data_IF_542741892158
#
_entry.id   IF_542741892158
#
_cell.length_a   1.000
_cell.length_b   1.000
_cell.length_c   1.000
_cell.angle_alpha   90.00
_cell.angle_beta   90.00
_cell.angle_gamma   90.00
#
_symmetry.space_group_name_H-M   'P 1'
#
loop_
_entity.id
_entity.type
_entity.pdbx_description
1 polymer ?
#
# COMPACT_ATOMS: atom_id res chain seq x y z
N UNK A 1 -7.95 -37.26 6.24
CA UNK A 1 -5.99 -37.45 6.55
C UNK A 1 -5.63 -36.14 5.73
N UNK A 2 -4.36 -36.10 6.14
CA UNK A 2 -3.61 -35.13 4.99
C UNK A 2 -1.93 -35.15 5.03
N UNK A 3 -1.85 -34.83 3.45
CA UNK A 3 -0.04 -34.94 3.54
C UNK A 3 0.91 -33.70 3.89
N UNK A 4 1.90 -33.56 4.08
CA UNK A 4 2.68 -32.18 4.16
C UNK A 4 4.14 -32.75 3.57
N UNK A 5 4.42 -31.98 2.63
CA UNK A 5 5.33 -31.87 2.00
C UNK A 5 6.55 -30.25 2.79
N UNK A 6 7.66 -30.24 2.79
CA UNK A 6 8.86 -29.49 3.58
C UNK A 6 9.79 -29.40 3.12
N UNK A 7 10.45 -28.20 2.56
CA UNK A 7 11.48 -27.96 2.00
C UNK A 7 12.04 -26.67 3.15
N UNK A 8 13.28 -26.94 3.83
CA UNK A 8 14.26 -26.23 4.64
C UNK A 8 16.06 -25.93 3.87
N UNK A 9 16.23 -25.05 3.94
CA UNK A 9 17.26 -24.43 3.40
C UNK A 9 18.06 -23.33 4.84
N UNK A 10 18.75 -24.30 5.43
CA UNK A 10 19.26 -23.45 6.89
C UNK A 10 20.10 -22.00 6.86
N UNK A 11 21.16 -22.74 5.33
CA UNK A 11 21.63 -21.48 4.73
C UNK A 11 21.31 -20.11 4.31
N UNK A 12 20.23 -20.36 3.52
CA UNK A 12 19.21 -19.28 3.29
C UNK A 12 18.59 -19.17 4.03
N UNK A 13 18.07 -19.16 5.12
CA UNK A 13 17.02 -19.34 6.09
C UNK A 13 15.50 -19.26 5.43
N UNK A 14 15.73 -20.39 4.87
CA UNK A 14 14.57 -20.49 3.95
C UNK A 14 13.77 -21.99 4.60
N UNK A 15 12.38 -21.99 4.68
CA UNK A 15 11.13 -22.90 5.36
C UNK A 15 10.41 -22.84 4.29
N UNK A 16 9.71 -23.74 3.37
CA UNK A 16 8.47 -23.73 3.37
C UNK A 16 7.94 -25.14 3.43
N UNK A 17 6.70 -24.94 3.52
CA UNK A 17 5.95 -26.04 4.02
C UNK A 17 4.41 -26.53 3.20
N UNK A 18 4.02 -27.17 2.67
CA UNK A 18 2.80 -27.59 1.85
C UNK A 18 1.89 -28.55 2.75
N UNK A 19 0.88 -27.94 2.79
CA UNK A 19 -0.66 -29.37 3.43
C UNK A 19 -1.59 -29.83 2.58
N UNK A 20 -1.45 -31.09 1.83
CA UNK A 20 -2.55 -31.66 0.89
C UNK A 20 -3.13 -32.35 1.25
N UNK A 21 -4.70 -32.60 0.24
CA UNK A 21 -5.45 -33.44 0.69
C UNK A 21 -4.94 -35.09 0.83
N UNK A 22 -5.49 -35.92 1.19
CA UNK A 22 -4.96 -37.31 1.34
C UNK A 22 -4.35 -38.07 0.26
N UNK A 23 -5.39 -37.62 -1.26
CA UNK A 23 -5.37 -38.14 -2.36
C UNK A 23 -4.22 -37.26 -3.00
N UNK A 24 -3.27 -36.12 -2.20
CA UNK A 24 -2.62 -35.58 -2.88
C UNK A 24 -3.04 -34.28 -3.74
N UNK A 25 -4.50 -34.20 -3.97
CA UNK A 25 -4.63 -33.38 -5.53
C UNK A 25 -5.61 -32.21 -5.25
N UNK A 26 -5.40 -31.48 -3.40
CA UNK A 26 -5.67 -30.29 -3.33
C UNK A 26 -4.62 -29.42 -2.04
N UNK A 27 -4.79 -28.42 -2.40
CA UNK A 27 -3.81 -27.91 -1.12
C UNK A 27 -4.93 -27.35 -0.65
N UNK A 28 -4.56 -27.79 0.90
CA UNK A 28 -5.30 -27.05 2.00
C UNK A 28 -4.95 -26.41 2.77
N UNK A 29 -3.40 -25.74 2.33
CA UNK A 29 -2.61 -24.69 3.55
C UNK A 29 -1.33 -24.57 2.92
N UNK A 30 -0.36 -23.37 2.79
CA UNK A 30 1.14 -23.36 3.06
C UNK A 30 1.27 -22.12 4.19
N UNK A 31 2.56 -22.55 4.03
CA UNK A 31 3.33 -21.54 5.55
C UNK A 31 4.90 -21.13 4.72
N UNK A 32 5.21 -20.13 4.27
CA UNK A 32 6.48 -20.09 3.69
C UNK A 32 7.70 -18.96 4.50
N UNK A 33 8.36 -19.01 4.74
CA UNK A 33 9.24 -18.06 5.57
C UNK A 33 11.10 -18.10 5.00
N UNK A 34 11.51 -16.86 4.90
CA UNK A 34 12.04 -16.39 3.67
C UNK A 34 12.05 -16.34 2.44
N UNK A 35 12.03 -17.24 1.53
CA UNK A 35 11.84 -17.08 0.21
C UNK A 35 10.06 -17.38 -0.12
N UNK A 36 9.43 -16.23 -0.31
CA UNK A 36 7.78 -16.45 -0.57
C UNK A 36 7.51 -16.41 -2.17
N UNK A 37 8.31 -16.48 -2.82
CA UNK A 37 7.96 -16.43 -4.17
C UNK A 37 6.85 -16.70 -4.69
N UNK A 38 6.71 -18.33 -4.06
CA UNK A 38 5.75 -18.83 -4.63
C UNK A 38 4.33 -18.91 -4.11
N UNK A 39 3.80 -17.65 -3.10
CA UNK A 39 2.85 -17.40 -2.41
C UNK A 39 1.85 -16.92 -3.35
N UNK A 40 1.91 -16.20 -4.75
CA UNK A 40 0.75 -16.21 -5.59
C UNK A 40 -0.07 -17.30 -6.21
N UNK A 41 1.27 -18.29 -7.23
CA UNK A 41 0.46 -19.17 -7.16
C UNK A 41 -0.20 -20.52 -6.55
N UNK A 42 0.18 -20.42 -5.44
CA UNK A 42 0.05 -21.31 -4.40
C UNK A 42 -1.68 -21.08 -3.42
N UNK A 43 -1.76 -19.78 -3.79
CA UNK A 43 -2.85 -18.80 -3.12
C UNK A 43 -4.15 -18.98 -4.30
N UNK A 44 -3.74 -19.29 -5.53
CA UNK A 44 -4.46 -19.33 -6.61
C UNK A 44 -4.81 -20.88 -6.55
N UNK A 45 -3.77 -21.98 -6.25
CA UNK A 45 -4.10 -22.87 -6.22
C UNK A 45 -5.17 -23.55 -5.46
N UNK A 46 -5.29 -22.62 -4.41
CA UNK A 46 -6.11 -23.11 -3.27
C UNK A 46 -7.23 -22.90 -3.52
N UNK A 47 -7.37 -21.52 -3.59
CA UNK A 47 -8.63 -20.79 -3.63
C UNK A 47 -9.71 -20.88 -4.88
N UNK A 48 -8.45 -21.55 -5.78
CA UNK A 48 -9.58 -21.72 -7.47
C UNK A 48 -10.24 -23.39 -7.46
N UNK A 49 -9.56 -24.46 -5.96
CA UNK A 49 -9.49 -25.53 -5.95
C UNK A 49 -8.43 -26.52 -7.04
N UNK A 50 -7.76 -25.95 -7.65
CA UNK A 50 -7.23 -26.15 -8.72
C UNK A 50 -6.43 -27.88 -8.60
N UNK A 51 -6.57 -28.60 -9.13
CA UNK A 51 -6.01 -29.66 -9.06
C UNK A 51 -4.24 -30.02 -8.88
N UNK A 52 -3.71 -30.47 -7.83
CA UNK A 52 -2.05 -30.16 -7.89
C UNK A 52 -1.78 -31.23 -8.77
N UNK A 53 -0.16 -31.00 -9.36
CA UNK A 53 0.86 -32.10 -9.92
C UNK A 53 0.67 -32.93 -9.32
N UNK A 54 0.89 -34.06 -10.01
CA UNK A 54 1.22 -35.61 -9.67
C UNK A 54 2.59 -35.57 -8.07
N UNK A 55 3.17 -34.83 -8.36
CA UNK A 55 4.53 -34.53 -7.67
C UNK A 55 4.35 -32.82 -6.70
N UNK A 56 3.64 -32.53 -6.00
CA UNK A 56 2.91 -31.19 -5.03
C UNK A 56 4.53 -30.50 -4.51
N UNK A 57 5.06 -31.78 -4.07
CA UNK A 57 6.59 -31.03 -4.04
C UNK A 57 7.18 -30.29 -4.67
N UNK A 58 7.13 -30.18 -5.79
CA UNK A 58 8.03 -29.35 -6.82
C UNK A 58 7.20 -27.75 -6.82
N UNK A 59 6.20 -27.44 -6.22
CA UNK A 59 5.62 -26.57 -5.83
C UNK A 59 6.90 -25.53 -5.35
N UNK A 60 7.41 -26.12 -4.19
CA UNK A 60 7.83 -25.61 -3.27
C UNK A 60 9.55 -25.91 -3.45
N UNK A 61 9.83 -26.78 -4.13
CA UNK A 61 11.42 -27.09 -4.80
C UNK A 61 12.17 -25.51 -5.49
N UNK A 62 13.31 -24.96 -4.96
CA UNK A 62 13.81 -24.07 -5.65
C UNK A 62 13.96 -24.53 -7.30
N UNK A 63 13.73 -23.54 -8.43
CA UNK A 63 14.11 -24.09 -9.52
C UNK A 63 15.85 -24.16 -9.53
N UNK A 64 15.75 -25.78 -10.41
CA UNK A 64 17.33 -25.86 -10.67
C UNK A 64 18.05 -25.14 -12.37
N UNK A 65 19.42 -24.68 -11.99
CA UNK A 65 19.52 -23.57 -12.58
C UNK A 65 19.33 -24.53 -14.56
N UNK A 66 18.37 -23.74 -15.15
CA UNK A 66 17.65 -24.65 -16.53
C UNK A 66 16.25 -25.12 -16.67
N UNK A 67 15.47 -25.12 -15.52
CA UNK A 67 14.55 -25.97 -15.32
C UNK A 67 13.42 -24.46 -15.00
N UNK A 68 12.75 -23.99 -15.63
CA UNK A 68 11.39 -23.25 -15.66
C UNK A 68 10.59 -24.49 -14.43
N UNK A 69 10.41 -22.79 -13.45
CA UNK A 69 9.06 -23.45 -12.77
C UNK A 69 8.06 -23.72 -13.28
N UNK A 70 7.23 -24.97 -13.05
CA UNK A 70 5.78 -24.89 -13.56
C UNK A 70 5.28 -23.81 -13.31
N UNK A 71 5.03 -22.21 -13.59
CA UNK A 71 3.78 -21.26 -12.95
C UNK A 71 2.66 -21.67 -13.75
N UNK A 72 1.66 -21.18 -12.57
CA UNK A 72 0.88 -21.16 -13.41
C UNK A 72 0.27 -20.03 -14.33
N UNK A 73 0.60 -20.29 -15.62
CA UNK A 73 0.51 -18.87 -16.23
C UNK A 73 -1.30 -18.26 -16.22
N UNK A 74 -1.52 -17.18 -16.79
CA UNK A 74 -2.89 -16.84 -17.02
C UNK A 74 -3.58 -17.52 -18.09
N UNK A 75 -3.85 -18.32 -18.66
CA UNK A 75 -3.66 -19.87 -19.44
C UNK A 75 -4.19 -20.77 -18.60
N UNK A 76 -3.66 -21.26 -17.70
CA UNK A 76 -4.07 -22.67 -16.86
C UNK A 76 -4.96 -22.18 -15.91
N UNK A 77 -5.38 -21.27 -15.48
CA UNK A 77 -6.65 -20.71 -14.92
C UNK A 77 -7.95 -21.18 -15.53
N UNK A 78 -8.94 -21.70 -14.88
CA UNK A 78 -10.03 -22.19 -15.56
C UNK A 78 -10.27 -20.84 -15.30
N UNK A 79 -11.93 -20.96 -16.26
CA UNK A 79 -12.67 -19.28 -16.53
C UNK A 79 -13.22 -19.14 -15.91
N UNK A 80 -13.73 -19.98 -14.55
CA UNK A 80 -14.36 -19.56 -13.06
C UNK A 80 -13.37 -19.46 -12.24
N UNK A 81 -12.47 -19.01 -12.39
CA UNK A 81 -10.94 -18.64 -11.31
C UNK A 81 -11.32 -17.00 -11.00
N UNK A 82 -11.77 -17.35 -9.75
CA UNK A 82 -11.69 -15.81 -9.16
C UNK A 82 -10.37 -14.81 -9.19
N UNK A 83 -10.60 -13.92 -10.04
CA UNK A 83 -9.05 -13.39 -10.39
C UNK A 83 -9.07 -11.95 -9.31
N UNK A 84 -10.58 -11.28 -8.75
CA UNK A 84 -10.54 -10.30 -8.14
C UNK A 84 -11.88 -10.38 -6.90
N UNK A 85 -11.25 -10.67 -5.90
CA UNK A 85 -11.96 -11.15 -4.42
C UNK A 85 -12.79 -10.10 -4.25
N UNK A 86 -12.56 -8.79 -3.99
CA UNK A 86 -13.14 -8.06 -3.51
C UNK A 86 -14.68 -7.48 -4.86
N UNK A 87 -14.89 -7.58 -5.60
CA UNK A 87 -15.75 -7.69 -6.73
C UNK A 87 -15.76 -8.87 -7.59
N UNK A 88 -15.87 -10.26 -6.82
CA UNK A 88 -16.03 -11.44 -7.64
C UNK A 88 -16.01 -11.42 -9.17
N UNK A 89 -14.62 -11.30 -9.65
CA UNK A 89 -14.41 -11.05 -10.86
C UNK A 89 -13.90 -12.36 -11.50
N UNK A 90 -14.27 -13.30 -12.07
CA UNK A 90 -13.30 -14.14 -12.64
C UNK A 90 -12.77 -13.47 -13.96
N UNK A 91 -11.91 -14.98 -14.14
CA UNK A 91 -11.45 -14.91 -15.54
C UNK A 91 -12.32 -14.96 -16.51
N UNK A 92 -13.41 -15.56 -16.47
CA UNK A 92 -14.38 -15.61 -17.78
C UNK A 92 -15.28 -14.22 -18.02
N UNK A 93 -15.19 -13.98 -16.96
CA UNK A 93 -15.95 -11.99 -17.00
C UNK A 93 -14.77 -11.51 -17.73
N UNK A 94 -13.72 -11.58 -17.36
CA UNK A 94 -12.64 -11.16 -17.97
C UNK A 94 -12.25 -11.13 -19.96
N UNK A 95 -12.33 -12.06 -19.96
CA UNK A 95 -12.72 -12.86 -21.33
C UNK A 95 -13.85 -12.36 -22.24
N UNK A 96 -14.99 -12.19 -21.57
CA UNK A 96 -16.03 -11.74 -21.97
C UNK A 96 -15.93 -10.44 -22.53
N UNK A 97 -15.45 -9.51 -21.43
CA UNK A 97 -15.27 -7.70 -21.63
C UNK A 97 -14.07 -7.57 -22.71
N UNK A 98 -13.07 -8.26 -22.66
CA UNK A 98 -11.71 -8.42 -24.03
C UNK A 98 -13.09 -8.95 -25.34
N UNK A 99 -13.45 -10.10 -25.48
CA UNK A 99 -14.87 -10.42 -26.63
C UNK A 99 -15.70 -8.65 -27.11
N UNK A 100 -15.78 -8.26 -26.17
CA UNK A 100 -16.61 -7.37 -26.09
C UNK A 100 -15.66 -6.07 -26.83
N UNK A 101 -14.37 -5.84 -26.92
CA UNK A 101 -13.71 -4.70 -27.38
C UNK A 101 -13.41 -3.96 -26.29
N UNK A 102 -13.06 -4.66 -24.81
CA UNK A 102 -12.52 -3.85 -24.14
C UNK A 102 -11.03 -4.48 -24.02
N UNK A 103 -9.80 -3.75 -24.35
CA UNK A 103 -8.31 -4.20 -24.84
C UNK A 103 -7.45 -3.21 -23.67
N UNK A 104 -8.49 -2.46 -22.71
CA UNK A 104 -7.02 -1.81 -22.10
C UNK A 104 -7.17 -2.13 -20.52
N UNK A 105 -6.08 -2.37 -19.24
CA UNK A 105 -6.67 -2.29 -17.79
C UNK A 105 -8.14 -1.42 -17.28
N UNK A 106 -7.61 0.26 -18.23
CA UNK A 106 -8.91 1.01 -18.09
C UNK A 106 -10.14 0.37 -18.13
N UNK A 107 -10.59 -0.09 -19.04
CA UNK A 107 -11.62 -0.48 -20.10
C UNK A 107 -11.68 -1.95 -18.74
N UNK A 108 -11.25 -2.63 -18.66
CA UNK A 108 -11.41 -4.34 -17.56
C UNK A 108 -12.02 -3.19 -16.33
N UNK A 109 -11.54 -2.16 -15.63
CA UNK A 109 -11.71 -1.79 -14.22
C UNK A 109 -13.05 -1.17 -14.97
N UNK A 110 -13.18 -0.47 -15.08
CA UNK A 110 -14.58 0.24 -15.80
C UNK A 110 -15.94 -0.47 -15.80
N UNK A 111 -15.61 -1.47 -16.52
CA UNK A 111 -16.61 -2.63 -17.16
C UNK A 111 -16.79 -3.52 -15.60
N UNK A 112 -15.94 -4.39 -15.03
CA UNK A 112 -15.63 -5.58 -13.97
C UNK A 112 -15.97 -4.83 -12.74
N UNK A 113 -15.34 -3.37 -12.20
CA UNK A 113 -14.76 -3.29 -11.15
C UNK A 113 -13.95 -3.95 -10.64
N UNK A 114 -13.11 -4.84 -11.69
CA UNK A 114 -11.73 -5.38 -11.08
C UNK A 114 -10.08 -4.93 -10.65
N UNK A 115 -9.77 -4.17 -9.90
CA UNK A 115 -8.48 -3.37 -9.45
C UNK A 115 -8.82 -2.15 -9.09
N UNK A 116 -10.75 -1.61 -8.98
CA UNK A 116 -11.04 -0.43 -8.49
C UNK A 116 -10.90 -0.71 -6.90
N UNK A 117 -10.92 -1.46 -5.80
CA UNK A 117 -10.97 -1.78 -4.47
C UNK A 117 -9.15 -1.83 -4.60
N UNK A 118 -8.91 -2.54 -3.92
CA UNK A 118 -7.71 -3.09 -2.42
C UNK A 118 -6.48 -2.94 -4.04
N UNK A 119 -6.93 -2.80 -5.35
CA UNK A 119 -5.73 -3.33 -6.21
C UNK A 119 -4.75 -3.85 -6.16
N UNK A 120 -4.90 -4.95 -5.30
CA UNK A 120 -4.33 -6.34 -5.21
C UNK A 120 -4.09 -7.34 -6.91
N UNK A 121 -4.91 -7.59 -7.27
CA UNK A 121 -5.50 -8.08 -8.36
C UNK A 121 -5.27 -7.81 -9.59
N UNK A 122 -4.51 -6.47 -9.72
CA UNK A 122 -4.41 -5.77 -10.75
C UNK A 122 -3.03 -6.61 -11.91
N UNK A 123 -2.02 -6.94 -11.36
CA UNK A 123 -1.11 -7.89 -11.65
C UNK A 123 -1.80 -9.11 -12.77
N UNK A 124 -2.92 -9.92 -11.61
CA UNK A 124 -2.85 -10.91 -12.29
C UNK A 124 -3.64 -10.52 -13.45
N UNK A 125 -5.41 -9.79 -13.45
CA UNK A 125 -6.02 -8.88 -14.29
C UNK A 125 -5.26 -8.82 -15.28
N UNK A 126 -3.59 -7.73 -15.38
CA UNK A 126 -3.33 -7.48 -16.54
C UNK A 126 -2.65 -9.05 -17.50
N UNK A 127 -2.33 -9.56 -16.68
CA UNK A 127 -2.20 -11.34 -17.05
C UNK A 127 -2.97 -11.69 -17.76
N UNK A 128 -4.29 -12.00 -16.94
CA UNK A 128 -5.03 -12.41 -17.98
C UNK A 128 -5.67 -11.62 -19.30
N UNK A 129 -5.67 -10.50 -18.85
CA UNK A 129 -5.87 -9.43 -19.84
C UNK A 129 -4.93 -9.94 -21.38
N UNK A 130 -3.91 -9.59 -21.24
CA UNK A 130 -2.94 -9.97 -22.38
C UNK A 130 -2.86 -11.50 -22.84
N UNK A 131 -2.96 -12.44 -22.17
CA UNK A 131 -3.55 -13.85 -22.48
C UNK A 131 -4.61 -14.12 -23.61
N UNK A 132 -5.88 -13.20 -23.10
CA UNK A 132 -7.02 -13.21 -23.51
C UNK A 132 -7.08 -11.84 -24.89
N UNK A 133 -6.02 -10.95 -24.78
CA UNK A 133 -5.74 -10.39 -26.19
C UNK A 133 -5.24 -10.90 -27.19
N UNK A 134 -3.82 -11.90 -26.86
CA UNK A 134 -2.92 -12.55 -27.21
C UNK A 134 -3.68 -13.60 -27.82
N UNK A 135 -4.88 -14.51 -27.33
CA UNK A 135 -6.18 -16.07 -28.33
C UNK A 135 -6.86 -15.01 -28.99
N UNK A 136 -7.04 -13.87 -28.66
CA UNK A 136 -7.97 -12.68 -30.04
C UNK A 136 -7.05 -12.51 -31.19
N UNK A 137 -5.69 -13.08 -31.29
CA UNK A 137 -5.01 -12.28 -31.99
C UNK A 137 -4.74 -10.53 -31.99
N UNK A 138 -4.88 -9.95 -31.08
CA UNK A 138 -4.69 -8.76 -30.70
C UNK A 138 -3.44 -7.90 -30.03
N UNK A 139 -2.33 -7.36 -30.89
CA UNK A 139 -1.06 -7.23 -30.26
C UNK A 139 -0.95 -6.06 -28.99
N UNK A 140 -0.51 -7.26 -27.85
CA UNK A 140 -0.22 -6.74 -26.43
C UNK A 140 0.69 -5.46 -26.76
N UNK A 141 0.20 -4.05 -26.22
CA UNK A 141 1.37 -3.34 -26.10
C UNK A 141 1.97 -3.08 -24.86
N UNK A 142 3.24 -3.27 -24.52
CA UNK A 142 3.95 -3.59 -23.16
C UNK A 142 4.28 -2.15 -22.64
N UNK A 143 3.61 -1.12 -23.23
CA UNK A 143 4.10 0.25 -22.88
C UNK A 143 3.99 0.55 -21.10
N UNK A 144 5.18 1.16 -21.07
CA UNK A 144 5.18 1.61 -19.39
C UNK A 144 3.74 1.67 -18.80
N UNK A 145 3.51 3.23 -18.86
CA UNK A 145 2.47 3.96 -18.89
C UNK A 145 2.43 5.16 -20.33
N UNK A 146 0.87 5.83 -20.42
CA UNK A 146 0.94 6.82 -20.96
C UNK A 146 2.18 7.93 -21.57
N UNK A 147 3.22 7.86 -20.36
CA UNK A 147 4.40 8.94 -20.42
C UNK A 147 5.94 8.04 -21.58
N UNK A 148 5.43 6.86 -21.03
CA UNK A 148 6.55 6.31 -21.96
C UNK A 148 5.88 5.15 -23.24
N UNK A 149 5.78 5.08 -23.91
CA UNK A 149 5.40 4.31 -25.08
C UNK A 149 6.41 3.30 -25.38
N UNK A 150 7.09 2.74 -24.15
CA UNK A 150 7.99 1.95 -24.35
C UNK A 150 7.94 0.84 -23.26
N UNK A 151 8.40 -0.54 -23.48
CA UNK A 151 8.50 -1.37 -22.35
C UNK A 151 10.04 -1.13 -21.18
N UNK A 152 9.58 -2.03 -20.20
CA UNK A 152 10.68 -1.92 -19.10
C UNK A 152 11.98 -2.10 -20.04
N UNK A 153 12.04 -3.12 -20.68
CA UNK A 153 12.94 -3.74 -21.21
C UNK A 153 13.72 -2.59 -22.60
N UNK A 154 12.62 -1.62 -23.28
CA UNK A 154 13.47 -1.15 -24.12
C UNK A 154 13.89 0.28 -23.39
N UNK A 155 12.90 0.32 -22.04
CA UNK A 155 13.70 1.51 -21.64
C UNK A 155 15.03 1.86 -21.00
N UNK A 156 14.93 0.12 -20.59
CA UNK A 156 16.63 -0.29 -20.17
C UNK A 156 17.86 -0.38 -21.43
N UNK A 157 17.07 -0.85 -21.91
CA UNK A 157 18.31 -0.48 -23.54
C UNK A 157 18.63 0.78 -23.79
N UNK A 158 17.61 1.71 -24.22
CA UNK A 158 17.85 3.28 -24.19
C UNK A 158 18.86 3.64 -23.16
N UNK A 159 18.04 3.36 -21.85
CA UNK A 159 19.27 4.32 -20.89
C UNK A 159 21.21 3.85 -21.08
N UNK A 160 20.93 2.46 -21.23
CA UNK A 160 22.44 1.98 -21.40
C UNK A 160 23.23 2.14 -22.63
N UNK A 161 21.98 2.45 -23.85
CA UNK A 161 22.87 2.95 -25.28
C UNK A 161 23.49 4.30 -25.41
N UNK A 162 22.59 5.07 -24.93
CA UNK A 162 22.44 6.58 -24.65
C UNK A 162 23.33 6.89 -23.58
N UNK A 163 23.57 6.08 -22.61
CA UNK A 163 24.02 6.82 -21.24
C UNK A 163 23.44 7.27 -20.44
N UNK A 164 21.89 7.76 -21.06
CA UNK A 164 21.05 8.57 -19.82
C UNK A 164 21.61 8.36 -18.30
N UNK A 165 21.40 9.17 -17.39
CA UNK A 165 22.05 9.52 -16.20
C UNK A 165 20.79 10.18 -15.61
N UNK A 166 19.85 10.53 -15.93
CA UNK A 166 18.97 11.01 -15.44
C UNK A 166 17.46 10.76 -15.96
N UNK A 167 16.30 11.05 -15.01
CA UNK A 167 14.95 11.09 -15.40
C UNK A 167 14.12 11.54 -16.60
N UNK A 168 14.93 13.11 -16.16
CA UNK A 168 14.69 14.42 -16.99
C UNK A 168 14.71 14.23 -18.37
N UNK A 169 16.25 13.64 -18.22
CA UNK A 169 17.04 13.46 -19.37
C UNK A 169 16.10 12.36 -20.54
N UNK A 170 15.50 11.26 -19.64
CA UNK A 170 14.82 10.15 -20.46
C UNK A 170 13.50 10.59 -20.60
N UNK A 171 13.14 11.49 -19.87
CA UNK A 171 11.43 12.29 -20.19
C UNK A 171 11.72 13.08 -21.23
N UNK A 172 12.55 13.82 -21.14
CA UNK A 172 12.76 14.73 -22.46
C UNK A 172 12.96 14.17 -23.61
N UNK A 173 13.93 13.18 -23.80
CA UNK A 173 14.53 12.48 -25.12
C UNK A 173 12.64 11.17 -25.41
N UNK A 174 12.62 10.46 -24.53
CA UNK A 174 11.49 9.21 -24.49
C UNK A 174 10.01 9.28 -24.57
N UNK A 175 10.02 10.39 -23.54
CA UNK A 175 8.63 10.75 -22.93
C UNK A 175 8.07 11.82 -23.00
N UNK A 176 7.09 12.39 -22.00
CA UNK A 176 5.90 12.85 -22.06
C UNK A 176 5.54 13.32 -21.20
N UNK A 177 5.30 15.06 -20.72
CA UNK A 177 4.76 15.27 -19.44
C UNK A 177 5.30 15.18 -18.38
N UNK A 178 4.85 15.06 -17.46
CA UNK A 178 5.88 14.96 -15.73
C UNK A 178 6.47 13.59 -15.53
N UNK A 179 5.96 12.44 -16.03
CA UNK A 179 5.95 11.37 -15.35
C UNK A 179 4.94 10.92 -14.20
N UNK A 180 4.78 9.64 -13.80
CA UNK A 180 3.54 9.55 -12.84
C UNK A 180 4.56 8.25 -11.84
N UNK A 181 3.50 7.69 -10.90
CA UNK A 181 3.95 6.98 -9.67
C UNK A 181 4.58 5.54 -10.03
N UNK A 182 4.41 5.75 -11.75
CA UNK A 182 4.39 4.24 -12.46
C UNK A 182 6.12 4.35 -13.07
N UNK A 183 6.08 5.14 -14.17
CA UNK A 183 7.30 5.35 -14.95
C UNK A 183 8.37 5.32 -13.77
N UNK A 184 8.30 7.02 -12.77
CA UNK A 184 9.84 7.70 -11.50
C UNK A 184 9.86 6.12 -10.84
N UNK A 185 9.72 5.45 -10.51
CA UNK A 185 9.85 4.27 -9.60
C UNK A 185 10.55 3.26 -10.66
N UNK A 186 10.33 2.80 -11.46
CA UNK A 186 10.80 1.91 -12.70
C UNK A 186 11.86 2.55 -13.34
N UNK A 187 11.86 3.82 -13.51
CA UNK A 187 13.43 4.82 -14.65
C UNK A 187 14.05 4.54 -13.27
N UNK A 188 13.85 4.81 -12.20
CA UNK A 188 14.44 4.89 -11.32
C UNK A 188 15.70 3.89 -10.81
N UNK A 189 14.68 2.49 -11.06
CA UNK A 189 15.61 1.14 -10.66
C UNK A 189 16.14 0.91 -11.90
N UNK A 190 15.78 1.29 -13.31
CA UNK A 190 16.45 0.74 -14.33
C UNK A 190 18.06 2.26 -14.21
N UNK A 191 17.75 3.38 -14.34
CA UNK A 191 19.30 3.90 -13.80
C UNK A 191 19.55 3.01 -12.62
N UNK A 192 19.43 3.02 -11.45
CA UNK A 192 20.22 2.49 -10.54
C UNK A 192 20.85 1.26 -11.32
N UNK A 193 20.33 0.25 -11.79
CA UNK A 193 20.78 -1.18 -12.44
C UNK A 193 22.00 -0.97 -13.16
N UNK A 194 21.77 0.21 -14.17
CA UNK A 194 22.79 0.73 -15.20
C UNK A 194 23.99 1.07 -14.54
N UNK A 195 23.88 2.06 -13.35
CA UNK A 195 24.79 3.10 -13.00
C UNK A 195 24.91 2.86 -11.46
N UNK A 196 25.67 2.21 -10.93
CA UNK A 196 25.88 1.88 -9.67
C UNK A 196 26.06 3.19 -8.68
N UNK A 197 27.06 4.35 -8.90
CA UNK A 197 26.60 5.21 -8.22
C UNK A 197 25.06 6.03 -7.91
N UNK A 198 24.05 5.98 -8.38
CA UNK A 198 22.96 6.08 -8.76
C UNK A 198 22.08 6.43 -7.45
N UNK A 199 22.18 4.73 -6.83
CA UNK A 199 21.57 5.01 -5.49
C UNK A 199 21.58 5.61 -4.46
N UNK A 200 23.49 6.02 -4.39
CA UNK A 200 23.86 6.78 -3.28
C UNK A 200 23.50 8.17 -3.84
N UNK A 201 23.14 9.02 -4.79
CA UNK A 201 23.08 10.36 -5.09
C UNK A 201 21.01 10.85 -4.19
N UNK A 202 21.77 11.71 -3.40
CA UNK A 202 19.94 12.09 -2.43
C UNK A 202 19.47 12.71 -2.84
N UNK A 203 19.47 13.10 -4.06
CA UNK A 203 18.35 14.27 -5.16
C UNK A 203 17.45 12.92 -5.60
N UNK A 204 18.07 11.53 -5.49
CA UNK A 204 17.21 10.49 -6.15
C UNK A 204 16.86 9.60 -5.60
N UNK A 205 16.69 9.88 -4.16
CA UNK A 205 15.97 9.38 -3.06
C UNK A 205 14.68 9.47 -3.63
N UNK A 206 13.99 10.00 -4.35
CA UNK A 206 12.48 10.11 -4.45
C UNK A 206 11.79 9.33 -5.55
N UNK A 207 12.87 8.97 -6.77
CA UNK A 207 12.54 8.03 -7.14
C UNK A 207 12.84 6.66 -6.92
N UNK A 208 13.10 6.18 -5.96
CA UNK A 208 13.13 4.64 -5.50
C UNK A 208 12.26 4.48 -4.81
N UNK A 209 11.21 5.51 -3.61
CA UNK A 209 10.26 4.70 -2.92
C UNK A 209 8.93 6.14 -2.94
N UNK A 210 8.29 6.07 -3.57
CA UNK A 210 7.53 7.51 -4.11
C UNK A 210 6.30 7.17 -2.66
N UNK A 211 6.51 5.97 -1.64
CA UNK A 211 5.47 6.13 -0.32
C UNK A 211 6.41 6.69 0.90
N UNK A 212 7.29 6.95 0.95
CA UNK A 212 8.35 7.42 2.05
C UNK A 212 9.19 8.73 1.96
N UNK A 213 8.12 9.61 0.43
CA UNK A 213 8.88 10.37 0.55
C UNK A 213 8.14 12.29 1.43
N UNK A 214 9.11 12.36 2.27
CA UNK A 214 8.98 13.28 3.31
C UNK A 214 8.84 14.66 2.67
N UNK A 215 8.76 15.12 1.44
CA UNK A 215 8.20 16.43 0.95
C UNK A 215 6.66 16.45 0.13
N UNK A 216 6.56 15.20 -0.54
CA UNK A 216 5.42 15.10 -0.65
C UNK A 216 4.83 13.51 -1.44
N UNK A 217 3.62 13.33 -1.53
CA UNK A 217 3.33 11.92 -2.19
C UNK A 217 2.50 11.93 -3.34
N UNK A 218 3.81 11.58 -4.61
CA UNK A 218 3.42 11.20 -5.74
C UNK A 218 1.96 10.57 -6.15
N UNK A 219 1.18 11.81 -7.35
CA UNK A 219 0.21 11.13 -7.75
C UNK A 219 0.17 10.56 -9.28
N UNK A 220 -0.99 10.34 -9.37
CA UNK A 220 -1.20 9.82 -10.74
C UNK A 220 -1.05 10.49 -11.87
N UNK A 221 -0.87 11.71 -11.95
CA UNK A 221 -0.36 12.78 -12.70
C UNK A 221 0.86 13.17 -12.63
N UNK A 222 1.65 13.12 -11.69
CA UNK A 222 2.88 13.11 -11.18
C UNK A 222 3.27 13.94 -10.71
N UNK A 223 2.14 15.07 -10.38
CA UNK A 223 2.23 16.06 -9.57
C UNK A 223 2.39 15.21 -7.81
N UNK A 224 2.90 16.29 -6.75
CA UNK A 224 2.58 16.19 -5.40
C UNK A 224 1.56 16.42 -4.20
N UNK A 225 1.47 15.66 -3.28
CA UNK A 225 -0.01 15.81 -2.20
C UNK A 225 1.28 16.40 -1.01
N UNK A 226 0.93 17.80 -0.75
CA UNK A 226 1.35 18.15 0.73
C UNK A 226 0.22 18.15 2.00
N UNK A 227 0.48 17.13 2.56
CA UNK A 227 0.04 17.10 4.03
C UNK A 227 0.56 17.45 5.11
N UNK A 228 -0.07 18.81 5.46
CA UNK A 228 0.82 18.81 6.95
C UNK A 228 0.06 18.40 8.20
N UNK A 229 1.27 18.02 9.07
CA UNK A 229 0.74 17.11 10.13
C UNK A 229 -0.08 18.49 10.94
N UNK A 230 -1.49 17.71 11.17
CA UNK A 230 -2.15 18.31 12.36
C UNK A 230 -2.78 16.80 13.51
N UNK A 231 -1.72 17.78 14.34
CA UNK A 231 -1.65 16.34 15.76
C UNK A 231 -3.47 15.87 16.32
N UNK A 232 -4.08 15.49 16.15
CA UNK A 232 -5.24 15.12 16.74
C UNK A 232 -6.31 16.29 16.30
N UNK A 233 -5.86 16.71 14.97
CA UNK A 233 -6.60 17.47 13.69
C UNK A 233 -6.69 19.00 14.38
N UNK A 234 -5.96 19.36 15.39
CA UNK A 234 -5.64 20.35 15.91
C UNK A 234 -5.13 21.26 14.72
N UNK A 235 -5.67 22.64 14.41
CA UNK A 235 -4.76 23.92 13.55
C UNK A 235 -4.74 25.14 14.68
N UNK A 236 -4.02 26.00 14.37
CA UNK A 236 -4.26 27.90 14.57
C UNK A 236 -4.65 28.12 13.65
N UNK A 237 -5.30 29.74 14.39
CA UNK A 237 -5.86 30.07 12.92
C UNK A 237 -5.10 31.05 11.91
N UNK A 238 -3.70 31.06 12.36
CA UNK A 238 -2.42 31.38 12.40
C UNK A 238 -1.79 30.54 11.09
N UNK A 239 -1.42 29.02 11.48
CA UNK A 239 -1.33 28.23 10.72
C UNK A 239 -1.91 28.22 9.48
N UNK A 240 -3.23 27.84 9.69
CA UNK A 240 -4.29 27.67 8.53
C UNK A 240 -4.30 29.13 7.52
N UNK A 241 -4.05 30.43 8.28
CA UNK A 241 -4.01 31.26 7.01
C UNK A 241 -2.85 30.83 6.07
N UNK A 242 -2.02 30.81 6.94
CA UNK A 242 -0.37 30.35 5.92
C UNK A 242 -0.59 29.55 5.15
N UNK A 243 -1.31 28.23 5.34
CA UNK A 243 -1.45 26.48 4.81
C UNK A 243 -2.79 27.61 3.50
N UNK A 244 -3.65 28.30 3.43
CA UNK A 244 -4.38 28.92 2.97
C UNK A 244 -3.65 29.82 1.78
N UNK A 245 -2.83 30.97 2.16
CA UNK A 245 -1.63 31.76 1.35
C UNK A 245 -1.04 30.55 0.95
N UNK A 246 -0.62 29.72 1.32
CA UNK A 246 0.61 28.41 -0.07
C UNK A 246 -0.40 28.09 -0.69
N UNK A 247 -1.63 27.33 -0.18
CA UNK A 247 -2.63 26.82 -1.68
C UNK A 247 -2.82 27.51 -2.86
N UNK A 248 -3.07 29.02 -2.32
CA UNK A 248 -3.74 30.07 -3.29
C UNK A 248 -2.58 30.29 -4.35
N UNK A 249 -0.85 30.60 -3.62
CA UNK A 249 0.26 31.40 -4.93
C UNK A 249 0.29 29.78 -5.26
N UNK A 250 0.57 28.61 -5.21
CA UNK A 250 0.88 27.34 -5.93
C UNK A 250 -0.39 26.67 -6.61
N UNK A 251 -1.45 27.58 -6.40
CA UNK A 251 -2.31 26.95 -7.22
C UNK A 251 -2.71 25.81 -6.79
N UNK A 252 -2.54 25.30 -5.28
CA UNK A 252 -3.24 23.92 -4.92
C UNK A 252 -4.40 23.64 -4.81
N UNK A 253 -4.79 22.58 -5.25
CA UNK A 253 -6.34 22.34 -4.82
C UNK A 253 -6.70 21.32 -3.57
N UNK A 254 -7.38 22.33 -2.08
CA UNK A 254 -7.32 21.77 -0.87
C UNK A 254 -8.23 20.78 -0.58
N UNK A 255 -7.96 19.91 -0.12
CA UNK A 255 -9.28 18.95 0.91
C UNK A 255 -8.88 18.88 2.36
N UNK A 256 -10.07 18.57 2.99
CA UNK A 256 -9.76 18.21 4.21
C UNK A 256 -10.43 16.86 3.89
N UNK A 257 -9.38 16.26 4.61
CA UNK A 257 -9.10 14.15 4.52
C UNK A 257 -9.85 13.85 5.76
N UNK A 258 -10.12 12.42 5.91
CA UNK A 258 -10.81 11.41 6.43
C UNK A 258 -9.52 11.89 7.65
N UNK A 259 -8.50 12.14 7.45
CA UNK A 259 -7.69 11.98 8.43
C UNK A 259 -7.60 13.43 9.15
N UNK A 260 -8.40 14.17 9.48
CA UNK A 260 -8.29 15.39 10.02
C UNK A 260 -7.44 16.45 9.96
N UNK A 261 -7.04 16.32 8.45
CA UNK A 261 -5.44 16.92 7.72
C UNK A 261 -6.36 17.58 6.60
N UNK A 262 -5.81 19.20 6.60
CA UNK A 262 -6.09 19.70 5.16
C UNK A 262 -4.80 19.10 4.29
N UNK A 263 -4.66 18.38 2.99
CA UNK A 263 -4.16 17.91 1.84
C UNK A 263 -4.26 19.49 1.30
N UNK A 264 -3.51 19.73 0.35
CA UNK A 264 -2.47 20.17 -0.61
C UNK A 264 -1.83 19.15 -1.79
N UNK A 265 -2.77 19.51 -2.90
CA UNK A 265 -2.69 18.41 -3.99
C UNK A 265 -2.47 19.33 -5.34
N UNK A 266 -1.75 18.43 -6.42
CA UNK A 266 -1.46 19.37 -7.59
C UNK A 266 0.24 19.99 -7.37
N UNK A 267 1.05 19.67 -6.05
CA UNK A 267 2.20 20.56 -6.43
C UNK A 267 3.48 20.09 -7.35
N UNK A 268 4.12 20.95 -8.13
CA UNK A 268 5.09 20.24 -8.59
C UNK A 268 6.28 19.66 -7.76
N UNK A 269 7.10 18.92 -8.18
CA UNK A 269 8.30 18.35 -7.59
C UNK A 269 9.44 19.88 -7.23
N UNK A 270 9.75 20.53 -8.18
CA UNK A 270 10.28 21.38 -7.81
C UNK A 270 10.32 22.66 -6.86
N UNK A 271 8.97 22.57 -6.56
CA UNK A 271 8.13 23.44 -5.93
C UNK A 271 8.28 23.02 -4.20
N UNK A 272 8.16 21.97 -4.17
CA UNK A 272 8.07 21.40 -2.31
C UNK A 272 9.07 22.27 -1.47
N UNK A 273 10.24 22.14 -1.76
CA UNK A 273 11.41 22.49 -0.81
C UNK A 273 10.55 24.25 -0.44
N UNK A 274 10.13 24.93 -1.36
CA UNK A 274 9.72 26.43 -0.60
C UNK A 274 8.38 25.88 -0.27
N UNK A 275 7.49 25.77 -0.38
CA UNK A 275 6.02 25.43 0.13
C UNK A 275 6.54 25.11 1.50
N UNK A 276 7.24 23.87 1.69
CA UNK A 276 7.59 23.28 3.33
C UNK A 276 8.27 24.30 3.92
N UNK A 277 9.21 25.31 3.29
CA UNK A 277 9.72 25.94 4.00
C UNK A 277 8.36 26.97 4.57
N UNK A 278 7.88 27.03 3.91
CA UNK A 278 6.92 28.16 4.45
C UNK A 278 5.62 27.65 5.42
N UNK A 279 5.58 26.53 5.21
CA UNK A 279 4.83 25.90 6.21
C UNK A 279 5.32 25.08 7.76
N UNK A 280 6.38 25.10 7.08
CA UNK A 280 7.23 24.68 8.49
C UNK A 280 7.68 25.85 9.65
N UNK A 281 8.05 27.08 8.73
CA UNK A 281 8.11 28.63 9.80
C UNK A 281 6.45 28.99 9.78
N UNK A 282 5.18 27.92 9.77
CA UNK A 282 4.25 28.46 10.74
C UNK A 282 3.75 27.20 11.23
N UNK A 283 5.06 26.17 11.53
CA UNK A 283 4.60 25.58 12.56
C UNK A 283 3.92 24.20 12.39
N UNK A 284 4.27 23.98 10.98
CA UNK A 284 3.89 22.81 10.74
C UNK A 284 5.08 21.92 10.10
N UNK A 285 4.48 20.00 10.65
CA UNK A 285 5.80 19.40 10.03
C UNK A 285 5.50 18.40 8.95
N UNK A 286 6.42 17.90 8.48
CA UNK A 286 6.55 17.15 7.31
C UNK A 286 6.84 16.11 7.46
N UNK A 287 6.04 14.96 6.24
CA UNK A 287 6.46 13.59 6.57
C UNK A 287 5.68 12.71 6.74
N UNK A 288 5.01 12.78 7.87
CA UNK A 288 3.78 12.16 8.84
C UNK A 288 2.82 11.31 8.11
N UNK A 289 2.17 11.47 7.02
CA UNK A 289 1.40 11.01 6.38
C UNK A 289 1.25 10.25 5.23
N UNK A 290 2.67 9.79 5.14
CA UNK A 290 3.28 8.71 4.29
C UNK A 290 3.30 7.37 4.42
N UNK A 291 3.60 6.50 3.94
CA UNK A 291 3.76 5.72 4.13
C UNK A 291 4.05 4.19 5.38
N UNK A 292 5.02 3.88 5.64
CA UNK A 292 4.25 2.46 6.34
C UNK A 292 4.59 3.27 7.83
N UNK A 293 3.85 4.01 8.40
CA UNK A 293 3.81 4.55 9.60
C UNK A 293 2.55 5.08 10.45
N UNK A 294 2.72 5.42 11.78
CA UNK A 294 1.69 6.03 12.35
C UNK A 294 0.76 6.99 11.28
N UNK A 295 -0.59 7.44 10.69
CA UNK A 295 -0.93 7.91 9.90
C UNK A 295 -1.77 9.09 10.74
N UNK A 296 -1.87 8.90 11.79
CA UNK A 296 -3.21 10.00 12.91
C UNK A 296 -3.85 9.23 13.98
N UNK A 297 -3.91 10.13 15.11
CA UNK A 297 -4.81 9.37 16.12
C UNK A 297 -5.94 10.66 15.71
N UNK A 298 -6.71 9.94 15.12
CA UNK A 298 -8.16 10.63 14.73
C UNK A 298 -9.01 10.72 15.82
N UNK A 299 -9.29 12.08 16.58
CA UNK A 299 -10.16 12.62 17.69
C UNK A 299 -11.54 13.02 17.60
N UNK A 300 -12.19 12.99 18.28
CA UNK A 300 -13.59 13.85 18.49
C UNK A 300 -12.86 14.99 19.24
N UNK A 301 -14.13 15.94 19.92
CA UNK A 301 -13.70 17.21 20.31
C UNK A 301 -13.54 17.38 21.69
N UNK A 302 -13.56 15.83 22.34
CA UNK A 302 -13.91 15.64 23.48
C UNK A 302 -14.36 16.50 25.03
N UNK A 303 -14.28 16.60 25.70
CA UNK A 303 -15.02 16.78 27.35
C UNK A 303 -14.94 18.55 27.48
N UNK A 304 -13.75 18.98 26.54
CA UNK A 304 -13.94 20.68 26.38
C UNK A 304 -15.11 21.15 25.55
N UNK A 305 -15.47 20.88 24.93
CA UNK A 305 -16.30 21.23 23.52
C UNK A 305 -17.61 20.30 23.48
N UNK A 306 -17.24 19.24 23.74
CA UNK A 306 -18.23 18.57 24.14
C UNK A 306 -19.20 17.86 24.95
N UNK A 307 -20.37 18.59 25.08
CA UNK A 307 -21.79 18.10 26.67
C UNK A 307 -21.24 17.29 26.75
N UNK A 308 -21.29 16.16 25.96
CA UNK A 308 -21.33 14.12 25.82
C UNK A 308 -19.91 13.30 26.14
N UNK A 309 -19.33 14.52 25.81
CA UNK A 309 -17.57 13.92 26.18
C UNK A 309 -17.19 13.39 27.55
N UNK A 310 -16.40 12.77 28.18
CA UNK A 310 -16.95 12.28 29.22
C UNK A 310 -15.13 12.19 30.04
N UNK A 311 -13.51 12.14 28.66
CA UNK A 311 -12.34 12.42 28.86
C UNK A 311 -12.37 13.66 27.99
N UNK A 312 -10.81 13.97 27.88
CA UNK A 312 -9.99 14.37 26.64
C UNK A 312 -9.83 14.19 25.91
N UNK A 313 -10.17 13.40 24.72
CA UNK A 313 -10.23 13.05 23.73
C UNK A 313 -8.94 13.83 22.70
N UNK A 314 -9.24 14.99 22.54
CA UNK A 314 -7.64 15.51 22.00
C UNK A 314 -6.22 15.82 22.51
N UNK A 315 -6.49 15.82 23.67
CA UNK A 315 -5.20 15.69 24.45
C UNK A 315 -4.35 14.33 24.41
N UNK A 316 -5.44 13.74 24.61
CA UNK A 316 -4.75 12.33 24.40
C UNK A 316 -4.45 11.99 22.89
N UNK A 317 -4.98 12.25 22.25
CA UNK A 317 -5.15 11.88 20.81
C UNK A 317 -3.62 12.45 20.47
N UNK A 318 -3.58 13.92 20.52
CA UNK A 318 -1.96 15.01 20.62
C UNK A 318 -1.16 14.06 20.74
N UNK A 319 -0.77 13.79 22.17
CA UNK A 319 -0.04 13.28 23.17
C UNK A 319 0.82 11.67 22.42
N UNK A 320 -0.35 11.09 21.72
CA UNK A 320 -0.18 9.29 21.37
C UNK A 320 0.40 9.46 19.99
N UNK A 321 0.08 10.81 19.18
CA UNK A 321 0.57 11.35 17.58
C UNK A 321 2.12 11.64 18.22
N UNK A 322 2.19 12.35 18.91
CA UNK A 322 3.46 12.99 19.37
C UNK A 322 3.99 12.06 19.51
N UNK A 323 3.90 11.20 20.60
CA UNK A 323 4.97 10.01 21.28
C UNK A 323 5.31 9.02 20.09
N UNK A 324 4.07 8.76 19.72
CA UNK A 324 4.77 7.33 18.50
C UNK A 324 5.16 8.44 17.00
N UNK A 325 5.13 9.59 16.69
CA UNK A 325 5.65 10.15 15.19
C UNK A 325 6.78 9.50 14.96
N UNK A 326 6.80 9.18 13.26
CA UNK A 326 8.06 8.97 13.08
C UNK A 326 8.36 7.23 13.26
N UNK A 327 7.96 6.58 13.91
CA UNK A 327 7.80 5.23 14.12
C UNK A 327 7.56 4.56 12.61
N UNK A 328 8.09 3.76 11.92
CA UNK A 328 7.84 2.99 10.78
C UNK A 328 7.18 1.68 11.48
N UNK A 329 6.60 1.21 10.91
CA UNK A 329 5.21 0.57 10.84
C UNK A 329 5.42 -0.35 9.48
N UNK A 330 4.84 -1.90 10.07
CA UNK A 330 4.94 -3.21 8.74
C UNK A 330 4.02 -2.89 7.93
N UNK A 331 2.91 -1.72 7.99
CA UNK A 331 1.82 -1.23 7.18
C UNK A 331 1.00 -0.04 7.80
N UNK A 332 0.97 0.76 7.21
CA UNK A 332 0.01 1.79 7.67
C UNK A 332 -0.70 2.20 9.12
N UNK A 333 -0.29 2.68 10.21
CA UNK A 333 -1.40 2.68 10.96
C UNK A 333 -2.36 3.78 11.25
N UNK A 334 -3.40 3.65 11.80
CA UNK A 334 -4.29 4.60 12.29
C UNK A 334 -5.03 4.01 13.36
N UNK A 335 -5.37 5.58 14.42
CA UNK A 335 -5.88 5.75 15.59
C UNK A 335 -6.49 6.56 15.60
N UNK A 336 -7.65 6.04 16.76
CA UNK A 336 -8.89 6.74 16.83
C UNK A 336 -9.20 6.93 18.44
N UNK A 337 -9.28 7.83 18.71
CA UNK A 337 -9.76 8.18 20.24
C UNK A 337 -10.88 9.25 20.47
N UNK A 338 -12.46 8.87 21.05
CA UNK A 338 -13.18 9.77 21.09
C UNK A 338 -13.70 9.51 22.56
N UNK A 339 -13.78 10.42 23.14
CA UNK A 339 -14.26 11.39 24.20
C UNK A 339 -15.38 11.03 24.79
N UNK A 340 -16.25 9.76 24.62
CA UNK A 340 -17.19 9.19 25.14
C UNK A 340 -17.58 7.64 24.26
N UNK A 341 -18.27 6.91 24.51
CA UNK A 341 -19.05 5.95 23.83
C UNK A 341 -20.25 6.38 22.82
N UNK A 342 -20.21 7.62 22.13
CA UNK A 342 -20.95 8.19 20.95
C UNK A 342 -20.00 7.67 19.82
N UNK A 343 -18.58 7.56 19.98
CA UNK A 343 -17.75 7.03 19.22
C UNK A 343 -17.46 7.55 18.01
N UNK A 344 -17.10 8.98 17.86
CA UNK A 344 -17.39 10.00 16.89
C UNK A 344 -16.17 10.33 16.42
N UNK A 345 -15.19 9.04 17.00
CA UNK A 345 -13.59 9.51 15.87
C UNK A 345 -13.61 7.93 15.40
N UNK A 346 -14.35 7.09 15.26
CA UNK A 346 -14.61 5.88 14.88
C UNK A 346 -13.50 4.85 15.04
N UNK A 347 -13.00 5.12 16.70
CA UNK A 347 -12.09 3.89 16.94
C UNK A 347 -12.24 2.52 16.57
N UNK A 348 -13.11 2.32 16.85
CA UNK A 348 -13.24 0.94 16.57
C UNK A 348 -13.16 0.25 14.85
N UNK A 349 -13.35 1.01 14.08
CA UNK A 349 -12.83 1.33 12.90
C UNK A 349 -11.41 1.69 12.36
N UNK A 350 -10.45 1.27 13.43
CA UNK A 350 -9.10 1.79 13.53
C UNK A 350 -7.99 0.39 13.62
N UNK A 351 -6.90 0.16 13.52
CA UNK A 351 -5.55 -0.48 14.13
C UNK A 351 -6.30 -0.75 15.59
N UNK A 352 -5.51 0.80 16.27
CA UNK A 352 -6.21 1.16 17.62
C UNK A 352 -7.30 1.86 17.72
N UNK A 353 -8.12 1.59 18.36
CA UNK A 353 -9.41 2.54 19.04
C UNK A 353 -8.97 2.61 20.82
N UNK A 354 -9.38 3.71 20.85
CA UNK A 354 -9.37 4.53 22.51
C UNK A 354 -11.03 4.88 22.70
N UNK A 355 -11.68 4.63 23.85
CA UNK A 355 -12.64 5.17 23.50
C UNK A 355 -13.17 5.13 25.40
N UNK A 356 -13.37 7.32 26.10
CA UNK A 356 -13.69 6.93 26.98
C UNK A 356 -14.92 6.68 27.65
N UNK A 357 -14.81 6.07 28.94
CA UNK A 357 -15.93 5.81 30.04
C UNK A 357 -15.44 6.95 31.19
N UNK A 358 -16.84 6.80 32.04
CA UNK A 358 -16.57 7.72 33.54
C UNK A 358 -15.23 7.23 33.85
N UNK A 359 -15.01 5.93 34.21
CA UNK A 359 -14.21 5.07 34.55
C UNK A 359 -12.43 5.35 34.68
N UNK A 360 -12.56 5.56 33.26
CA UNK A 360 -10.94 5.44 32.12
C UNK A 360 -11.41 5.17 30.75
N UNK A 361 -10.31 4.43 30.15
CA UNK A 361 -10.51 4.34 28.85
C UNK A 361 -10.83 2.60 28.25
N UNK A 362 -11.07 2.67 27.17
CA UNK A 362 -11.44 1.25 26.38
C UNK A 362 -10.64 1.02 25.27
N UNK A 363 -9.48 0.48 25.86
CA UNK A 363 -8.52 0.26 24.52
C UNK A 363 -8.92 -0.97 23.41
N UNK A 364 -9.32 -0.67 21.73
CA UNK A 364 -9.56 -1.91 20.96
C UNK A 364 -8.62 -2.24 19.80
N UNK A 365 -8.22 -3.06 19.50
CA UNK A 365 -7.35 -3.29 18.39
C UNK A 365 -7.82 -4.00 17.30
N UNK A 366 -7.15 -4.08 16.60
CA UNK A 366 -7.32 -5.08 15.27
C UNK A 366 -8.43 -5.07 14.34
N UNK A 367 -8.89 -3.34 14.67
CA UNK A 367 -10.36 -2.68 13.62
C UNK A 367 -9.83 -2.24 12.39
N UNK A 368 -10.48 -2.66 11.41
CA UNK A 368 -10.24 -2.30 10.05
C UNK A 368 -11.55 -1.42 9.52
N UNK A 369 -11.40 -0.21 9.16
CA UNK A 369 -12.41 0.58 8.20
C UNK A 369 -12.23 0.70 6.60
N UNK A 370 -11.69 -0.28 6.45
CA UNK A 370 -11.55 -0.73 4.85
C UNK A 370 -12.47 -1.88 4.44
N UNK A 371 -12.12 -1.87 3.16
CA UNK A 371 -13.12 -2.93 1.70
C UNK A 371 -13.83 -3.87 2.74
N UNK A 372 -12.59 -4.36 3.51
CA UNK A 372 -13.35 -5.52 4.44
C UNK A 372 -13.57 -4.80 5.91
N UNK A 373 -14.80 -4.58 6.36
CA UNK A 373 -15.14 -3.52 7.65
C UNK A 373 -14.79 -4.68 8.51
N UNK A 374 -13.97 -4.63 9.52
CA UNK A 374 -14.19 -5.41 11.03
C UNK A 374 -13.92 -4.37 12.11
N UNK A 375 -15.01 -4.14 12.92
CA UNK A 375 -14.71 -3.96 14.37
C UNK A 375 -13.64 -4.27 15.09
N UNK A 376 -13.12 -3.53 16.17
CA UNK A 376 -11.94 -3.89 16.74
C UNK A 376 -12.23 -4.30 18.06
N UNK A 377 -11.41 -5.40 18.53
CA UNK A 377 -11.44 -6.04 19.67
C UNK A 377 -10.79 -5.63 20.99
N UNK A 378 -12.24 -5.66 21.83
CA UNK A 378 -12.17 -4.75 23.02
C UNK A 378 -10.90 -5.47 24.22
N UNK A 379 -9.53 -4.76 24.10
CA UNK A 379 -8.16 -5.47 24.60
C UNK A 379 -8.38 -5.56 26.03
N UNK A 380 -8.34 -3.93 26.95
CA UNK A 380 -9.05 -4.05 28.15
C UNK A 380 -9.48 -2.52 28.44
N UNK A 381 -10.66 -2.70 29.29
CA UNK A 381 -11.43 -1.81 30.16
C UNK A 381 -10.85 -1.00 31.16
N UNK A 382 -11.38 0.14 31.29
CA UNK A 382 -11.25 1.26 32.17
C UNK A 382 -9.63 1.44 33.06
N UNK A 383 -9.08 1.63 31.74
CA UNK A 383 -7.76 2.25 32.17
C UNK A 383 -7.45 3.26 32.20
N UNK A 384 -6.53 3.88 33.35
CA UNK A 384 -6.17 4.78 33.49
C UNK A 384 -4.59 5.13 32.67
N UNK A 385 -4.46 6.48 32.49
CA UNK A 385 -3.72 7.10 30.87
C UNK A 385 -2.57 6.47 31.26
N UNK A 386 -1.96 6.38 32.35
CA UNK A 386 -0.56 5.92 31.97
C UNK A 386 -0.37 3.92 31.73
N UNK A 387 -1.30 3.54 32.58
CA UNK A 387 -1.69 2.49 31.92
C UNK A 387 -2.00 1.76 30.49
N UNK A 388 -2.92 2.70 29.83
CA UNK A 388 -3.44 2.46 28.96
C UNK A 388 -1.71 2.79 27.61
N UNK A 389 -1.10 3.74 27.91
CA UNK A 389 0.07 4.07 27.37
C UNK A 389 1.10 3.01 27.37
N UNK A 390 1.23 2.45 28.59
CA UNK A 390 1.89 1.24 28.17
C UNK A 390 1.18 -0.02 27.53
N UNK A 391 -0.21 -0.06 27.52
CA UNK A 391 -0.64 -0.96 26.22
C UNK A 391 -0.51 -0.67 25.23
N UNK A 392 -0.12 0.79 24.99
CA UNK A 392 -0.23 1.15 23.42
C UNK A 392 1.47 0.81 22.93
N UNK A 393 2.61 1.13 24.33
CA UNK A 393 3.58 0.56 23.74
C UNK A 393 3.67 -1.16 23.45
N UNK A 394 3.24 -1.65 24.23
CA UNK A 394 3.43 -2.92 24.33
C UNK A 394 2.60 -3.38 22.70
N UNK A 395 1.32 -2.98 22.74
CA UNK A 395 1.06 -3.30 21.10
C UNK A 395 1.48 -3.08 19.37
N UNK A 396 2.41 -2.00 19.71
CA UNK A 396 3.15 -1.17 18.76
C UNK A 396 4.34 -2.48 18.58
N UNK A 397 4.90 -2.51 19.80
CA UNK A 397 5.95 -3.58 19.65
C UNK A 397 5.61 -4.73 19.46
N UNK A 398 4.74 -5.69 19.75
CA UNK A 398 3.92 -6.84 19.01
C UNK A 398 4.34 -6.56 17.76
N UNK A 399 3.29 -5.33 17.42
CA UNK A 399 2.48 -5.38 15.79
C UNK A 399 4.32 -5.48 15.11
N UNK A 400 5.37 -4.61 15.58
CA UNK A 400 6.91 -3.97 14.77
C UNK A 400 7.22 -5.85 14.64
N UNK A 401 7.58 -6.44 16.09
CA UNK A 401 7.79 -7.71 16.00
C UNK A 401 7.35 -8.98 15.20
N UNK A 402 6.18 -8.82 15.01
CA UNK A 402 4.93 -10.32 14.67
C UNK A 402 4.77 -10.16 13.31
N UNK A 403 4.25 -8.54 12.89
CA UNK A 403 4.14 -8.15 11.40
C UNK A 403 5.09 -7.77 10.57
N UNK A 404 6.07 -7.27 10.61
CA UNK A 404 7.43 -7.14 10.20
C UNK A 404 8.08 -8.22 9.29
N UNK A 405 7.52 -9.52 9.31
CA UNK A 405 8.07 -10.11 7.82
C UNK A 405 7.52 -9.73 6.91
N UNK A 406 8.88 -9.57 5.54
CA UNK A 406 8.70 -8.85 4.49
C UNK A 406 7.43 -9.59 3.78
N UNK A 407 6.23 -8.79 4.21
CA UNK A 407 5.12 -9.18 3.23
C UNK A 407 6.23 -8.27 1.46
N UNK A 408 6.72 -8.46 0.82
CA UNK A 408 6.78 -7.93 -0.32
C UNK A 408 5.48 -7.89 -0.92
N UNK A 409 4.94 -7.23 -0.57
CA UNK A 409 3.80 -6.83 -1.56
C UNK A 409 4.60 -6.67 -2.97
N UNK A 410 4.04 -7.40 -4.08
CA UNK A 410 4.61 -7.28 -5.31
C UNK A 410 3.65 -5.94 -5.43
N UNK A 411 4.52 -5.03 -5.97
CA UNK A 411 4.84 -3.45 -6.33
C UNK A 411 3.94 -3.96 -7.89
#
# INVERSE_FOLDING_TARGET
GCKSYVYQNEEQEVYKRIIVSEDGKKLLGAVMVGDTSDYGDLLQLKLNEIELPEHPDTLILPAHAGAEKPTLGADALPESAVICSCFDVTKGKIAEAVAQGHHTIGDIKAVTGAGTGCGGCIPLVTSVLNAELAKAGVEVKNDVCEHFAYSRQELFHLIRIEEIKTFDELLEKYGKGYGCEVCKPLAGSILASCWGEHILKPELVKLHDTNDNFLGNMQKDGTYSVIPRMAGGEVTPQALKVLAEVAAEYNLYTKVTGAQRIGLFGAQKDDLPAIWKKLIAAGYETGQAYAKALRMAKTCVGSTWCRYGVQDSVGLGVMIENRYKGIRTPHKMKFGVSGCTRECAEAQGKDLGIIATDAGWNMYVCGNGGMKPRHADLLASDLDKDTLIKYIDRFMTVSYTHLTRPTIQPV
#
